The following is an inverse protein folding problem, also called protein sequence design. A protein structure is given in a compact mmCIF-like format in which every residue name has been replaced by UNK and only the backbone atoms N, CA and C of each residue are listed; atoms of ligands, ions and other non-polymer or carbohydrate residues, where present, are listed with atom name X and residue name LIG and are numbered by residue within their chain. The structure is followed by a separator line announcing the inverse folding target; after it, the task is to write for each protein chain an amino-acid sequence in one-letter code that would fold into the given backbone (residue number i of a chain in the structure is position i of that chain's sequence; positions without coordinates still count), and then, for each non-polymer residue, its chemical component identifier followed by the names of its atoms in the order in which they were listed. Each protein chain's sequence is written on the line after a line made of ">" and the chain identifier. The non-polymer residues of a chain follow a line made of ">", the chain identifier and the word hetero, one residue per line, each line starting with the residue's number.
data_IF_918668556904
#
_entry.id   IF_918668556904
#
_cell.length_a   1.000
_cell.length_b   1.000
_cell.length_c   1.000
_cell.angle_alpha   90.00
_cell.angle_beta   90.00
_cell.angle_gamma   90.00
#
_symmetry.space_group_name_H-M   'P 1'
#
loop_
_entity.id
_entity.type
_entity.pdbx_description
1 polymer ?
#
# COMPACT_ATOMS: atom_id res chain seq x y z
N UNK A 1 20.81 11.31 -10.98
CA UNK A 1 20.35 9.86 -10.82
C UNK A 1 21.24 9.40 -12.03
N UNK A 2 21.37 8.01 -11.93
CA UNK A 2 22.17 7.57 -13.19
C UNK A 2 20.43 6.85 -14.19
N UNK A 3 21.34 7.19 -15.50
CA UNK A 3 19.96 6.69 -16.77
C UNK A 3 20.69 5.35 -17.44
N UNK A 4 19.35 5.04 -17.59
CA UNK A 4 19.89 3.42 -18.38
C UNK A 4 20.05 4.12 -19.89
N UNK A 5 21.24 3.49 -20.74
CA UNK A 5 21.62 3.98 -21.64
C UNK A 5 20.66 3.25 -23.00
N UNK A 6 19.65 2.26 -22.76
CA UNK A 6 18.49 1.97 -23.77
C UNK A 6 17.19 2.61 -23.17
N UNK A 7 16.87 3.58 -23.73
CA UNK A 7 15.23 4.16 -23.25
C UNK A 7 14.68 3.33 -23.76
N UNK A 8 13.18 2.60 -23.30
CA UNK A 8 11.88 2.23 -24.04
C UNK A 8 10.81 2.44 -23.13
N UNK A 9 10.05 2.59 -24.31
CA UNK A 9 8.70 2.67 -23.39
C UNK A 9 8.19 2.66 -21.97
N UNK A 10 8.42 1.50 -21.48
CA UNK A 10 8.08 0.93 -20.29
C UNK A 10 9.02 1.92 -19.20
N UNK A 11 10.04 2.17 -19.09
CA UNK A 11 10.70 2.98 -18.67
C UNK A 11 10.34 4.51 -18.41
N UNK A 12 8.89 4.72 -19.02
CA UNK A 12 8.62 5.89 -18.79
C UNK A 12 7.85 6.12 -17.35
N UNK A 13 7.00 4.77 -17.33
CA UNK A 13 6.41 4.59 -16.04
C UNK A 13 7.22 4.35 -14.91
N UNK A 14 8.38 4.15 -14.83
CA UNK A 14 9.41 4.16 -14.11
C UNK A 14 9.71 5.71 -13.81
N UNK A 15 10.06 6.29 -14.84
CA UNK A 15 10.74 8.00 -14.22
C UNK A 15 9.47 8.73 -13.90
N UNK A 16 7.77 8.34 -14.15
CA UNK A 16 6.95 9.35 -13.61
C UNK A 16 6.91 8.99 -12.14
N UNK A 17 6.66 7.90 -11.86
CA UNK A 17 7.23 7.05 -10.37
C UNK A 17 8.49 7.71 -9.54
N UNK A 18 9.29 7.70 -10.01
CA UNK A 18 10.72 7.90 -9.55
C UNK A 18 10.54 9.64 -9.68
N UNK A 19 10.24 10.45 -10.39
CA UNK A 19 9.48 11.83 -9.95
C UNK A 19 8.71 12.29 -9.33
N UNK A 20 7.80 11.52 -9.23
CA UNK A 20 7.07 11.25 -7.98
C UNK A 20 7.24 11.38 -6.64
N UNK A 21 8.15 10.09 -6.35
CA UNK A 21 8.48 10.00 -5.30
C UNK A 21 10.12 11.09 -4.61
N UNK A 22 10.88 11.71 -5.58
CA UNK A 22 11.80 12.85 -5.10
C UNK A 22 10.78 13.97 -4.59
N UNK A 23 9.53 14.66 -5.46
CA UNK A 23 8.50 15.66 -5.31
C UNK A 23 7.99 15.41 -3.74
N UNK A 24 8.10 14.12 -3.08
CA UNK A 24 7.11 13.47 -2.01
C UNK A 24 8.35 13.94 -0.68
N UNK A 25 9.93 13.55 -1.23
CA UNK A 25 10.56 13.77 -0.27
C UNK A 25 10.78 15.51 0.38
N UNK A 26 10.87 14.95 1.82
CA UNK A 26 10.24 16.96 2.29
C UNK A 26 9.41 17.07 2.15
N UNK A 27 8.15 16.88 1.56
CA UNK A 27 6.53 17.15 1.34
C UNK A 27 5.88 15.54 1.88
N UNK A 28 6.40 14.90 2.62
CA UNK A 28 4.98 13.81 2.99
C UNK A 28 4.06 14.48 3.49
N UNK A 29 2.57 14.07 3.58
CA UNK A 29 1.99 14.30 4.63
C UNK A 29 1.75 13.50 5.64
N UNK A 30 2.25 14.44 6.29
CA UNK A 30 2.04 13.53 8.04
C UNK A 30 2.48 14.52 9.34
N UNK A 31 2.24 13.98 10.29
CA UNK A 31 3.27 14.29 11.16
C UNK A 31 3.91 13.57 12.08
N UNK A 32 4.91 13.98 12.16
CA UNK A 32 5.90 12.74 12.31
C UNK A 32 5.81 12.82 13.93
N UNK A 33 5.67 13.59 14.87
CA UNK A 33 5.23 13.21 16.39
C UNK A 33 4.16 12.73 16.69
N UNK A 34 2.78 12.75 16.17
CA UNK A 34 1.83 12.21 15.77
C UNK A 34 1.88 10.89 15.63
N UNK A 35 2.27 10.34 14.70
CA UNK A 35 3.48 8.95 14.46
C UNK A 35 4.05 8.37 15.53
N UNK A 36 5.06 9.16 15.99
CA UNK A 36 5.71 8.65 17.39
C UNK A 36 4.64 8.11 18.55
N UNK A 37 3.84 8.70 18.94
CA UNK A 37 2.96 9.01 19.74
C UNK A 37 1.64 7.75 19.29
N UNK A 38 1.46 7.82 18.25
CA UNK A 38 0.72 6.30 17.84
C UNK A 38 1.63 4.91 17.84
N UNK A 39 2.61 5.04 18.11
CA UNK A 39 3.74 3.82 17.94
C UNK A 39 3.80 3.36 19.63
N UNK A 40 4.08 5.10 20.45
CA UNK A 40 4.00 4.40 21.73
C UNK A 40 2.67 4.12 22.31
N UNK A 41 1.79 4.63 21.67
CA UNK A 41 0.27 3.87 22.19
C UNK A 41 -0.31 2.76 22.04
N UNK A 42 0.84 2.07 20.65
CA UNK A 42 0.39 0.60 20.16
C UNK A 42 1.42 -0.29 21.37
N UNK A 43 2.59 0.19 21.98
CA UNK A 43 3.73 -0.50 22.80
C UNK A 43 2.48 -1.05 24.60
N UNK A 44 1.51 0.07 24.47
CA UNK A 44 0.53 0.06 25.98
C UNK A 44 -0.45 -0.83 25.77
N UNK A 45 -0.70 -1.19 24.52
CA UNK A 45 -2.49 -2.31 24.16
C UNK A 45 -1.78 -3.77 24.64
N UNK A 46 -3.05 -4.00 25.31
CA UNK A 46 -3.03 -5.30 26.51
C UNK A 46 -2.64 -6.75 25.02
N UNK A 47 -3.55 -6.05 23.34
CA UNK A 47 -2.93 -6.86 22.63
C UNK A 47 -2.45 -5.76 21.67
N UNK A 48 -1.48 -6.57 21.08
CA UNK A 48 -0.59 -5.78 19.93
C UNK A 48 -1.36 -6.35 18.92
N UNK A 49 -1.22 -4.83 17.86
CA UNK A 49 -1.72 -4.63 16.36
C UNK A 49 -0.82 -5.47 15.46
N UNK A 50 -1.00 -6.87 15.06
CA UNK A 50 -0.45 -6.99 13.68
C UNK A 50 -0.02 -6.12 12.52
N UNK A 51 -0.36 -5.18 12.05
CA UNK A 51 -0.07 -3.87 11.37
C UNK A 51 -0.51 -2.75 11.66
N UNK A 52 0.65 -1.83 11.84
CA UNK A 52 -0.19 -0.20 12.14
C UNK A 52 -0.33 1.00 10.77
N UNK A 53 -1.41 0.71 10.17
CA UNK A 53 -1.52 1.96 9.01
C UNK A 53 -1.45 3.51 9.77
N UNK A 54 -0.95 4.36 9.29
CA UNK A 54 -0.51 5.94 9.80
C UNK A 54 -1.17 6.54 8.57
N UNK A 55 -2.05 7.00 9.04
CA UNK A 55 -2.40 8.50 7.97
C UNK A 55 -3.97 8.24 6.84
N UNK A 56 -4.71 9.21 6.94
CA UNK A 56 -5.97 9.10 5.88
C UNK A 56 -5.87 8.06 5.02
N UNK A 57 -4.69 8.49 3.98
CA UNK A 57 -4.23 8.04 2.73
C UNK A 57 -4.13 6.17 2.69
N UNK A 58 -3.36 6.11 3.79
CA UNK A 58 -2.88 4.64 4.09
C UNK A 58 -3.80 3.66 4.12
N UNK A 59 -4.95 4.28 5.05
CA UNK A 59 -6.14 3.48 5.50
C UNK A 59 -7.13 3.35 4.09
N UNK A 60 -6.88 4.88 3.27
CA UNK A 60 -7.98 4.54 1.94
C UNK A 60 -7.23 4.03 0.96
N UNK A 61 -6.30 3.82 1.28
CA UNK A 61 -5.59 2.77 0.12
C UNK A 61 -5.59 1.18 0.54
N UNK A 62 -5.56 0.88 1.62
CA UNK A 62 -5.81 -0.76 2.28
C UNK A 62 -7.03 -1.04 2.33
N UNK A 63 -8.16 -0.09 2.28
CA UNK A 63 -9.68 -0.77 1.79
C UNK A 63 -9.94 -0.89 0.43
N UNK A 64 -9.14 0.54 -0.51
CA UNK A 64 -9.80 -0.13 -1.64
C UNK A 64 -8.85 -0.97 -2.17
N UNK A 65 -7.72 -1.72 -1.93
CA UNK A 65 -7.09 -3.12 -2.03
C UNK A 65 -8.11 -4.04 -1.57
N UNK A 66 -8.41 -4.09 -0.13
CA UNK A 66 -9.27 -4.99 0.55
C UNK A 66 -10.47 -5.52 -0.43
N UNK A 67 -11.11 -3.84 -0.88
CA UNK A 67 -12.08 -4.24 -1.92
C UNK A 67 -12.08 -4.98 -3.21
N UNK A 68 -10.55 -4.87 -3.78
CA UNK A 68 -10.20 -5.48 -4.74
C UNK A 68 -10.46 -6.76 -4.47
N UNK A 69 -10.09 -7.11 -3.72
CA UNK A 69 -9.53 -8.40 -3.56
C UNK A 69 -10.59 -9.71 -3.32
N UNK A 70 -11.52 -8.21 -2.50
CA UNK A 70 -13.05 -8.93 -2.07
C UNK A 70 -13.96 -9.56 -3.65
N UNK A 71 -13.65 -8.68 -4.40
CA UNK A 71 -14.67 -8.53 -5.94
C UNK A 71 -13.86 -9.55 -6.95
N UNK A 72 -12.52 -9.63 -6.67
CA UNK A 72 -12.21 -10.81 -7.42
C UNK A 72 -12.24 -11.89 -7.22
N UNK A 73 -11.93 -12.14 -5.92
CA UNK A 73 -12.72 -13.79 -5.46
C UNK A 73 -14.08 -13.81 -5.60
N UNK A 74 -15.03 -13.26 -5.68
CA UNK A 74 -16.29 -12.80 -5.57
C UNK A 74 -17.12 -13.11 -7.11
N UNK A 75 -16.28 -12.90 -8.33
CA UNK A 75 -16.65 -12.56 -9.46
C UNK A 75 -15.39 -14.20 -9.92
N UNK A 76 -14.77 -15.16 -8.96
CA UNK A 76 -14.32 -16.47 -9.56
C UNK A 76 -14.73 -17.59 -8.42
N UNK A 77 -15.09 -17.17 -7.37
CA UNK A 77 -16.00 -18.34 -6.41
C UNK A 77 -15.99 -19.46 -7.42
N UNK A 78 -17.45 -19.81 -8.09
CA UNK A 78 -17.78 -20.72 -8.68
C UNK A 78 -16.17 -21.20 -9.61
N UNK A 79 -15.43 -20.60 -10.11
CA UNK A 79 -13.94 -21.66 -10.60
C UNK A 79 -12.98 -22.05 -9.68
N UNK A 80 -13.28 -21.17 -8.36
CA UNK A 80 -12.27 -21.57 -7.24
C UNK A 80 -12.82 -22.41 -6.35
N UNK A 81 -14.03 -22.51 -6.21
CA UNK A 81 -14.84 -24.19 -6.05
C UNK A 81 -14.44 -25.20 -6.76
N UNK A 82 -14.61 -25.00 -8.08
CA UNK A 82 -14.53 -26.34 -9.00
C UNK A 82 -13.67 -27.50 -8.72
N UNK A 83 -12.71 -27.18 -7.70
CA UNK A 83 -12.00 -27.86 -7.45
C UNK A 83 -11.96 -29.08 -6.23
N UNK A 84 -13.53 -28.63 -5.61
CA UNK A 84 -13.77 -29.55 -4.38
C UNK A 84 -14.09 -30.71 -4.97
N UNK A 85 -13.80 -31.87 -3.78
CA UNK A 85 -14.27 -33.25 -4.19
C UNK A 85 -15.41 -33.25 -3.14
N UNK A 86 -16.83 -34.18 -3.85
CA UNK A 86 -17.65 -34.24 -3.46
C UNK A 86 -17.43 -35.69 -1.94
#
# INVERSE_FOLDING_TARGET
>A
MKRPAKQIEDYDVVRQTMSGFDRLNHNQSGDPVKVAQAIIAVTHMEQALGRLYLGVGALATLQHQINHVVEEVNQNVALSQSTEHE
#
